data_IF_112598284405
#
_entry.id   IF_112598284405
#
_cell.length_a   1.000
_cell.length_b   1.000
_cell.length_c   1.000
_cell.angle_alpha   90.00
_cell.angle_beta   90.00
_cell.angle_gamma   90.00
#
_symmetry.space_group_name_H-M   'P 1'
#
loop_
_entity.id
_entity.type
_entity.pdbx_description
1 polymer ?
#
# COMPACT_ATOMS: atom_id res chain seq x y z
N UNK A 1 15.00 17.52 -3.87
CA UNK A 1 13.56 17.68 -2.82
C UNK A 1 11.75 16.93 -3.53
N UNK A 2 12.04 16.92 -4.40
CA UNK A 2 11.10 15.96 -4.95
C UNK A 2 11.13 14.28 -5.07
N UNK A 3 11.66 13.98 -5.00
CA UNK A 3 12.01 12.62 -5.13
C UNK A 3 11.99 11.60 -3.70
N UNK A 4 12.37 12.32 -2.92
CA UNK A 4 11.76 12.02 -1.65
C UNK A 4 10.68 12.16 -1.37
N UNK A 5 10.40 13.18 -1.48
CA UNK A 5 8.71 12.94 -1.53
C UNK A 5 7.43 12.24 -2.04
N UNK A 6 8.27 12.10 -3.37
CA UNK A 6 7.46 10.91 -3.93
C UNK A 6 7.50 9.53 -3.00
N UNK A 7 8.96 9.44 -2.66
CA UNK A 7 9.35 7.84 -1.73
C UNK A 7 8.18 7.80 -0.66
N UNK A 8 8.38 8.64 0.43
CA UNK A 8 7.18 8.99 1.68
C UNK A 8 6.01 8.87 1.19
N UNK A 9 5.18 9.56 0.21
CA UNK A 9 4.08 9.13 -0.44
C UNK A 9 3.35 7.78 -1.06
N UNK A 10 4.47 7.03 -1.61
CA UNK A 10 4.21 5.34 -1.84
C UNK A 10 4.17 4.85 -0.55
N UNK A 11 4.83 5.01 0.45
CA UNK A 11 5.01 4.26 1.64
C UNK A 11 3.54 4.91 2.25
N UNK A 12 3.22 6.06 2.58
CA UNK A 12 2.07 6.13 3.35
C UNK A 12 0.62 5.25 2.02
N UNK A 13 0.58 5.45 0.87
CA UNK A 13 -0.32 4.63 0.61
C UNK A 13 -0.42 3.46 0.52
N UNK A 14 1.37 3.03 0.88
CA UNK A 14 1.38 1.05 0.94
C UNK A 14 0.72 1.25 2.26
N UNK A 15 0.44 1.85 3.19
CA UNK A 15 0.38 1.51 5.00
C UNK A 15 -1.15 1.60 4.70
N UNK A 16 -2.00 2.57 4.04
CA UNK A 16 -3.29 2.85 3.78
C UNK A 16 -3.82 1.65 3.10
N UNK A 17 -3.24 0.71 1.71
CA UNK A 17 -3.68 0.11 1.22
C UNK A 17 -3.94 -1.04 2.56
N UNK A 18 -2.74 -1.73 3.27
CA UNK A 18 -2.66 -2.61 4.47
C UNK A 18 -3.86 -2.08 5.37
N UNK A 19 -4.21 -1.13 5.32
CA UNK A 19 -5.47 -1.17 6.16
C UNK A 19 -6.81 -1.58 5.41
N UNK A 20 -6.97 -0.99 4.37
CA UNK A 20 -7.79 -1.44 3.65
C UNK A 20 -8.13 -3.26 3.69
N UNK A 21 -6.74 -3.81 3.62
CA UNK A 21 -6.92 -5.43 3.73
C UNK A 21 -7.28 -5.69 5.12
N UNK A 22 -7.11 -5.35 6.18
CA UNK A 22 -7.61 -5.68 7.40
C UNK A 22 -9.18 -5.51 7.12
N UNK A 23 -9.67 -4.23 6.52
CA UNK A 23 -11.08 -3.76 6.28
C UNK A 23 -12.13 -4.43 5.65
N UNK A 24 -11.27 -4.90 4.40
CA UNK A 24 -12.05 -5.64 3.12
C UNK A 24 -12.30 -7.54 4.01
N UNK A 25 -10.95 -7.53 4.45
CA UNK A 25 -11.27 -9.02 4.89
C UNK A 25 -12.27 -8.89 6.25
N UNK A 26 -12.37 -8.25 6.89
CA UNK A 26 -13.45 -8.36 8.00
C UNK A 26 -14.65 -8.44 7.53
N UNK A 27 -14.66 -7.77 6.02
CA UNK A 27 -15.78 -7.72 5.28
C UNK A 27 -16.42 -9.02 4.83
N UNK A 28 -15.84 -9.37 4.58
CA UNK A 28 -15.91 -10.76 3.44
C UNK A 28 -15.49 -10.67 2.38
N UNK A 29 -15.07 -9.62 2.03
CA UNK A 29 -14.61 -8.97 0.45
C UNK A 29 -12.81 -9.64 -0.07
N UNK A 30 -13.18 -10.92 -0.23
CA UNK A 30 -11.44 -11.20 -0.39
C UNK A 30 -11.19 -11.14 -1.59
N UNK A 31 -11.40 -10.51 -2.73
CA UNK A 31 -10.97 -10.32 -4.06
C UNK A 31 -10.58 -8.71 -3.64
N UNK A 32 -11.04 -7.75 -3.05
CA UNK A 32 -10.62 -6.91 -2.56
C UNK A 32 -9.47 -6.41 -2.01
N UNK A 33 -9.55 -7.56 -0.62
CA UNK A 33 -8.22 -7.59 0.57
C UNK A 33 -7.45 -7.83 -0.26
N UNK A 34 -7.19 -8.70 -1.80
CA UNK A 34 -5.93 -9.50 -2.00
C UNK A 34 -5.75 -8.52 -3.32
N UNK A 35 -6.69 -7.45 -3.52
CA UNK A 35 -6.11 -6.43 -4.43
C UNK A 35 -5.43 -5.46 -3.96
N UNK A 36 -5.77 -4.85 -2.43
CA UNK A 36 -5.70 -3.63 -1.33
C UNK A 36 -3.60 -4.32 -0.98
N UNK A 37 -3.68 -5.56 -1.41
CA UNK A 37 -2.51 -6.67 -0.06
C UNK A 37 -1.68 -6.64 -1.52
N UNK A 38 -1.95 -6.78 -2.74
CA UNK A 38 -1.08 -6.64 -3.41
C UNK A 38 -0.53 -5.06 -3.69
N UNK A 39 -1.54 -4.10 -4.16
CA UNK A 39 -1.43 -2.46 -4.10
C UNK A 39 -0.44 -1.83 -3.18
N UNK A 40 -0.17 -2.71 -2.20
CA UNK A 40 0.30 -2.26 -0.18
C UNK A 40 1.76 -3.09 -0.87
N UNK A 41 2.10 -4.24 -1.17
CA UNK A 41 3.41 -4.73 -1.48
C UNK A 41 4.14 -3.59 -2.24
N UNK A 42 3.38 -3.35 -3.36
CA UNK A 42 3.94 -2.60 -4.58
C UNK A 42 4.53 -1.08 -3.77
N UNK A 43 3.57 -0.49 -3.42
CA UNK A 43 3.77 0.70 -3.27
C UNK A 43 4.87 1.12 -1.72
N UNK A 44 4.73 0.02 -1.10
CA UNK A 44 6.01 0.09 -0.15
C UNK A 44 7.49 -0.61 -0.68
N UNK A 45 7.26 -1.62 -1.64
CA UNK A 45 8.12 -2.06 -1.88
C UNK A 45 8.86 -0.84 -3.56
N UNK A 46 8.73 0.23 -4.00
CA UNK A 46 8.88 1.19 -4.45
C UNK A 46 8.70 2.00 -4.00
N UNK A 47 8.63 2.65 -2.73
CA UNK A 47 9.01 3.60 -2.05
C UNK A 47 10.51 3.40 -1.22
N UNK A 48 10.80 2.08 -0.93
CA UNK A 48 11.63 1.68 -0.39
C UNK A 48 12.76 1.61 -0.68
N UNK A 49 12.79 1.32 -2.73
CA UNK A 49 13.44 0.96 -3.41
C UNK A 49 13.89 2.37 -4.01
N UNK A 50 13.28 3.42 -3.35
CA UNK A 50 13.46 4.79 -4.10
C UNK A 50 14.82 5.34 -3.44
N UNK A 51 15.37 4.79 -2.21
CA UNK A 51 16.34 5.48 -1.88
C UNK A 51 17.44 4.60 -2.15
#
# INVERSE_FOLDING_TARGET
MTGNAIAVVLVFVGLFLAGGVFSLFKQGLKIGAAVCAVGAVMAVTAGVLWW
#
